data_IF_087232646020
#
_entry.id   IF_087232646020
#
_cell.length_a   1.000
_cell.length_b   1.000
_cell.length_c   1.000
_cell.angle_alpha   90.00
_cell.angle_beta   90.00
_cell.angle_gamma   90.00
#
_symmetry.space_group_name_H-M   'P 1'
#
loop_
_entity.id
_entity.type
_entity.pdbx_description
1 polymer ?
#
# COMPACT_ATOMS: atom_id res chain seq x y z
N UNK A 1 24.50 24.11 5.33
CA UNK A 1 23.64 23.54 4.65
C UNK A 1 21.76 23.40 5.56
N UNK A 2 21.02 23.99 5.00
CA UNK A 2 20.07 23.76 5.47
C UNK A 2 19.26 22.11 6.15
N UNK A 3 19.46 21.74 6.84
CA UNK A 3 18.97 20.38 7.70
C UNK A 3 17.56 19.79 6.72
N UNK A 4 17.16 20.39 6.15
CA UNK A 4 16.01 19.74 5.08
C UNK A 4 16.62 19.45 3.92
N UNK A 5 17.50 19.75 3.41
CA UNK A 5 18.29 19.81 2.38
C UNK A 5 19.25 18.53 2.58
N UNK A 6 20.04 18.57 3.55
CA UNK A 6 21.00 17.80 4.11
C UNK A 6 20.36 15.93 4.15
N UNK A 7 18.91 16.15 4.85
CA UNK A 7 18.32 15.16 4.84
C UNK A 7 18.25 14.34 3.33
N UNK A 8 17.48 15.55 2.82
CA UNK A 8 17.01 15.05 1.23
C UNK A 8 18.50 14.81 0.14
N UNK A 9 19.58 15.37 0.47
CA UNK A 9 20.88 14.65 -0.02
C UNK A 9 20.79 13.38 0.40
N UNK A 10 20.78 13.01 1.76
CA UNK A 10 21.05 11.76 2.05
C UNK A 10 20.16 10.58 1.79
N UNK A 11 18.69 10.96 1.65
CA UNK A 11 18.22 10.43 1.18
C UNK A 11 18.11 10.00 -0.60
N UNK A 12 18.63 11.08 -1.50
CA UNK A 12 19.13 10.61 -2.83
C UNK A 12 20.18 10.12 -2.99
N UNK A 13 20.58 10.29 -2.17
CA UNK A 13 22.17 9.94 -1.79
C UNK A 13 21.86 8.13 -1.86
N UNK A 14 21.03 7.40 -0.78
CA UNK A 14 20.40 6.07 -0.55
C UNK A 14 20.38 5.33 -2.12
N UNK A 15 19.05 6.31 -2.47
CA UNK A 15 17.93 5.82 -3.81
C UNK A 15 19.22 5.30 -4.92
N UNK A 16 19.97 6.66 -4.35
CA UNK A 16 21.13 6.55 -6.01
C UNK A 16 22.58 4.82 -5.93
N UNK A 17 22.49 4.77 -4.32
CA UNK A 17 23.46 3.64 -3.83
C UNK A 17 22.33 2.36 -4.28
N UNK A 18 21.00 2.50 -3.54
CA UNK A 18 20.53 1.72 -4.37
C UNK A 18 20.42 0.73 -6.12
N UNK A 19 20.58 2.01 -6.64
CA UNK A 19 20.31 1.85 -8.34
C UNK A 19 21.79 1.43 -8.29
N UNK A 20 22.78 1.89 -8.40
CA UNK A 20 23.85 1.44 -8.23
C UNK A 20 24.42 -0.08 -7.71
N UNK A 21 23.88 -0.38 -6.72
CA UNK A 21 23.88 -1.90 -6.20
C UNK A 21 23.02 -2.90 -7.14
N UNK A 22 21.79 -2.66 -7.34
CA UNK A 22 20.87 -2.81 -8.47
C UNK A 22 21.14 -4.44 -9.33
N UNK A 23 22.83 -3.64 -10.65
CA UNK A 23 23.20 -4.90 -11.28
C UNK A 23 23.87 -5.80 -10.31
N UNK A 24 24.10 -5.76 -9.15
CA UNK A 24 24.84 -7.00 -8.36
C UNK A 24 24.05 -8.03 -8.00
N UNK A 25 22.69 -7.54 -8.10
CA UNK A 25 20.79 -8.70 -7.98
C UNK A 25 21.17 -9.45 -9.62
N UNK A 26 21.88 -10.68 -9.65
CA UNK A 26 21.90 -11.02 -10.66
C UNK A 26 20.54 -12.16 -10.99
N UNK A 27 20.29 -13.07 -9.99
CA UNK A 27 19.40 -13.60 -9.84
C UNK A 27 17.66 -13.21 -9.22
N UNK A 28 16.80 -14.22 -9.99
CA UNK A 28 15.51 -13.51 -9.72
C UNK A 28 15.15 -14.28 -8.03
N UNK A 29 15.96 -15.19 -7.77
CA UNK A 29 16.02 -15.47 -6.43
C UNK A 29 16.93 -14.79 -5.61
N UNK A 30 17.39 -14.00 -5.66
CA UNK A 30 18.81 -12.70 -5.00
C UNK A 30 17.19 -11.59 -4.72
N UNK A 31 16.91 -11.31 -6.07
CA UNK A 31 16.13 -10.32 -5.58
C UNK A 31 14.56 -10.32 -4.74
N UNK A 32 14.20 -11.48 -5.10
CA UNK A 32 12.77 -12.18 -4.55
C UNK A 32 13.26 -12.25 -2.50
N UNK A 33 15.02 -12.85 -2.25
CA UNK A 33 15.08 -12.54 -1.13
C UNK A 33 15.45 -11.05 -0.22
N UNK A 34 16.02 -10.50 -1.30
CA UNK A 34 15.94 -9.03 -0.43
C UNK A 34 14.33 -8.50 -0.30
N UNK A 35 13.65 -8.88 -1.73
CA UNK A 35 12.38 -8.02 -1.24
C UNK A 35 11.50 -8.83 0.26
N UNK A 36 11.30 -10.42 0.05
CA UNK A 36 11.25 -10.77 1.12
C UNK A 36 11.74 -10.02 2.84
N UNK A 37 13.09 -9.91 2.81
CA UNK A 37 13.78 -9.31 3.92
C UNK A 37 13.28 -7.86 4.08
N UNK A 38 12.76 -6.77 2.97
CA UNK A 38 12.04 -5.81 3.20
C UNK A 38 11.00 -5.64 3.44
N UNK A 39 10.19 -6.73 2.84
CA UNK A 39 8.80 -6.41 3.21
C UNK A 39 7.77 -7.36 4.43
N UNK A 40 8.81 -8.39 4.77
CA UNK A 40 8.29 -9.21 5.88
C UNK A 40 9.36 -8.93 7.18
N UNK A 41 10.19 -8.45 6.77
CA UNK A 41 11.10 -8.83 8.18
C UNK A 41 11.39 -6.79 8.55
N UNK A 42 11.98 -5.83 7.77
CA UNK A 42 12.58 -4.54 7.65
C UNK A 42 11.42 -3.86 8.28
N UNK A 43 10.04 -3.82 7.27
CA UNK A 43 8.59 -2.75 7.33
C UNK A 43 8.44 -3.09 8.31
N UNK A 44 7.84 -4.32 8.57
CA UNK A 44 7.33 -4.86 9.90
C UNK A 44 7.95 -4.27 11.25
N UNK A 45 9.39 -4.75 11.80
CA UNK A 45 10.36 -4.12 12.20
C UNK A 45 10.21 -2.96 12.62
N UNK A 46 10.24 -1.66 11.95
CA UNK A 46 10.15 -0.58 11.84
C UNK A 46 9.11 -0.15 12.45
N UNK A 47 7.84 -0.33 12.14
CA UNK A 47 6.45 0.28 11.89
C UNK A 47 6.44 -0.29 13.66
N UNK A 48 6.84 -1.94 14.21
CA UNK A 48 6.82 -2.07 15.74
C UNK A 48 7.58 -1.13 16.77
N UNK A 49 8.32 -0.75 16.02
CA UNK A 49 9.48 -0.32 16.83
C UNK A 49 9.11 1.21 16.52
N UNK A 50 8.79 2.02 15.58
CA UNK A 50 7.96 2.99 15.94
C UNK A 50 6.69 2.73 17.03
N UNK A 51 6.03 2.30 16.76
CA UNK A 51 4.53 1.79 17.52
C UNK A 51 4.70 1.98 19.06
N UNK A 52 6.51 1.06 19.56
CA UNK A 52 6.50 0.58 20.86
C UNK A 52 6.84 2.43 21.60
N UNK A 53 7.76 2.91 20.48
CA UNK A 53 8.22 4.32 20.91
C UNK A 53 7.56 5.46 21.07
N UNK A 54 5.84 5.00 20.65
CA UNK A 54 4.73 5.90 20.73
C UNK A 54 3.71 5.77 21.49
N UNK A 55 3.32 7.01 22.57
CA UNK A 55 2.15 6.80 23.07
C UNK A 55 0.55 6.49 22.46
N UNK A 56 0.63 5.26 22.19
CA UNK A 56 -0.93 4.79 21.21
C UNK A 56 -1.91 5.33 21.99
N UNK A 57 -2.81 6.15 21.81
CA UNK A 57 -4.11 7.22 22.91
C UNK A 57 -4.90 6.13 22.24
N UNK A 58 -5.79 6.52 22.78
CA UNK A 58 -7.35 6.03 22.30
C UNK A 58 -8.06 7.05 20.96
N UNK A 59 -7.64 8.20 20.98
CA UNK A 59 -7.88 9.35 19.78
C UNK A 59 -7.11 9.25 18.75
N UNK A 60 -5.76 8.19 18.76
CA UNK A 60 -5.83 7.73 17.57
C UNK A 60 -6.32 6.68 16.47
N UNK A 61 -7.04 6.02 16.90
CA UNK A 61 -8.29 4.98 16.06
C UNK A 61 -8.65 6.33 15.66
N UNK A 62 -8.96 6.94 15.53
CA UNK A 62 -9.68 8.47 14.53
C UNK A 62 -8.41 7.73 13.19
N UNK A 63 -7.27 7.71 13.42
CA UNK A 63 -6.41 7.91 11.71
C UNK A 63 -7.10 6.81 10.66
N UNK A 64 -6.89 5.20 11.65
CA UNK A 64 -7.41 3.93 10.65
C UNK A 64 -8.90 4.35 10.08
N UNK A 65 -10.17 5.22 10.71
CA UNK A 65 -11.30 5.82 10.87
C UNK A 65 -11.12 6.44 9.02
N UNK A 66 -10.38 7.33 9.74
CA UNK A 66 -10.40 8.67 8.35
C UNK A 66 -9.53 8.36 6.86
N UNK A 67 -8.89 7.57 7.71
CA UNK A 67 -8.06 6.55 6.18
C UNK A 67 -9.60 5.82 5.15
N UNK A 68 -9.58 5.07 6.03
CA UNK A 68 -11.17 4.12 5.56
C UNK A 68 -12.16 4.82 4.83
N UNK A 69 -12.47 5.77 5.30
CA UNK A 69 -13.18 6.93 4.69
C UNK A 69 -12.98 7.51 3.58
N UNK A 70 -11.45 7.66 3.54
CA UNK A 70 -10.84 8.49 2.30
C UNK A 70 -10.85 7.27 1.15
N UNK A 71 -10.42 6.38 1.07
CA UNK A 71 -10.88 5.09 0.59
C UNK A 71 -11.43 4.68 -0.16
N UNK A 72 -12.62 4.90 0.59
CA UNK A 72 -14.43 4.57 -0.16
C UNK A 72 -14.73 5.47 -1.03
N UNK A 73 -14.01 7.21 -0.24
CA UNK A 73 -14.45 8.04 -1.56
C UNK A 73 -13.85 7.63 -2.54
N UNK A 74 -12.30 7.84 -2.54
CA UNK A 74 -11.38 7.64 -3.67
C UNK A 74 -12.23 6.69 -4.50
N UNK A 75 -12.93 5.33 -3.39
CA UNK A 75 -13.56 4.44 -4.71
C UNK A 75 -14.64 5.12 -5.49
N UNK A 76 -15.38 5.82 -4.86
CA UNK A 76 -16.79 6.03 -5.13
C UNK A 76 -16.18 7.34 -6.23
N UNK A 77 -15.29 8.32 -6.17
CA UNK A 77 -14.83 9.07 -7.70
C UNK A 77 -14.17 8.34 -8.84
N UNK A 78 -13.69 7.39 -8.35
CA UNK A 78 -13.01 6.28 -9.23
C UNK A 78 -14.06 6.26 -10.15
N UNK A 79 -15.04 5.59 -9.94
CA UNK A 79 -16.02 5.00 -10.25
C UNK A 79 -17.32 5.72 -10.90
N UNK A 80 -17.15 7.27 -10.72
CA UNK A 80 -17.88 8.20 -11.64
C UNK A 80 -16.99 8.57 -12.47
N UNK A 81 -15.87 8.55 -12.49
CA UNK A 81 -14.49 9.95 -13.22
C UNK A 81 -13.78 9.02 -14.06
N UNK A 82 -13.98 7.69 -13.96
CA UNK A 82 -13.02 6.66 -14.72
C UNK A 82 -13.91 6.49 -16.73
N UNK A 83 -15.47 6.65 -16.36
CA UNK A 83 -15.98 6.91 -17.77
C UNK A 83 -15.99 7.99 -18.35
N UNK A 84 -15.67 9.60 -18.02
CA UNK A 84 -15.49 10.30 -18.36
C UNK A 84 -14.03 10.91 -18.85
N UNK A 85 -13.14 9.95 -18.43
CA UNK A 85 -11.80 9.51 -19.21
C UNK A 85 -11.48 8.49 -20.36
N UNK A 86 -12.38 8.11 -20.64
CA UNK A 86 -12.99 6.94 -22.07
C UNK A 86 -12.57 5.63 -21.31
N UNK A 87 -12.84 5.29 -20.16
CA UNK A 87 -12.66 4.10 -19.68
C UNK A 87 -14.13 3.62 -18.73
N UNK A 88 -14.55 2.68 -19.96
CA UNK A 88 -16.04 2.15 -19.68
C UNK A 88 -15.90 1.01 -18.99
N UNK A 89 -17.35 1.62 -17.97
CA UNK A 89 -18.07 0.47 -17.24
C UNK A 89 -17.82 -1.00 -17.97
N UNK A 90 -17.49 -2.00 -17.01
CA UNK A 90 -17.72 -3.12 -17.16
C UNK A 90 -17.01 -3.87 -17.80
N UNK A 91 -15.77 -3.14 -18.20
CA UNK A 91 -14.23 -3.72 -18.89
C UNK A 91 -13.35 -3.99 -17.80
N UNK A 92 -12.33 -4.80 -18.40
CA UNK A 92 -11.46 -5.12 -17.32
C UNK A 92 -10.55 -4.43 -16.27
N UNK A 93 -10.21 -3.14 -17.61
CA UNK A 93 -9.56 -1.59 -17.48
C UNK A 93 -10.58 -0.62 -15.86
N UNK A 94 -11.74 -0.62 -16.34
CA UNK A 94 -12.46 -0.20 -15.34
C UNK A 94 -12.59 -0.83 -13.84
N UNK A 95 -12.41 -2.28 -13.90
CA UNK A 95 -12.30 -2.95 -12.50
C UNK A 95 -10.79 -2.84 -12.03
N UNK A 96 -9.55 -2.91 -12.76
CA UNK A 96 -8.60 -2.50 -12.64
C UNK A 96 -8.05 -1.24 -11.91
N UNK A 97 -8.81 -0.08 -12.81
CA UNK A 97 -8.54 0.99 -11.79
C UNK A 97 -9.30 1.35 -10.88
N UNK A 98 -10.61 0.64 -10.61
CA UNK A 98 -11.39 1.06 -9.37
C UNK A 98 -11.19 0.10 -8.33
N UNK A 99 -9.78 -0.56 -8.55
CA UNK A 99 -8.96 -1.01 -7.26
C UNK A 99 -7.88 -0.53 -6.98
N UNK A 100 -7.39 -0.52 -8.10
CA UNK A 100 -6.13 0.20 -8.20
C UNK A 100 -6.09 2.13 -7.51
N UNK A 101 -6.81 2.71 -7.85
CA UNK A 101 -6.78 4.15 -7.27
C UNK A 101 -7.09 4.38 -5.63
N UNK A 102 -8.03 3.31 -5.30
CA UNK A 102 -8.01 3.99 -3.47
C UNK A 102 -7.12 2.92 -3.09
N UNK A 103 -6.35 2.13 -3.94
CA UNK A 103 -5.68 0.75 -3.34
C UNK A 103 -4.36 1.58 -2.13
N UNK A 104 -3.63 2.61 -2.76
CA UNK A 104 -2.69 3.02 -1.96
C UNK A 104 -1.74 2.50 -1.27
N UNK A 105 -0.25 2.63 -1.34
CA UNK A 105 0.65 1.65 -0.59
C UNK A 105 2.07 2.75 -0.18
N UNK A 106 1.07 3.46 1.34
CA UNK A 106 1.88 4.59 2.21
C UNK A 106 3.37 3.66 2.52
N UNK A 107 2.95 2.23 2.76
CA UNK A 107 3.75 1.76 3.65
C UNK A 107 5.33 1.55 2.77
N UNK A 108 4.93 1.27 1.06
CA UNK A 108 6.36 0.93 0.48
C UNK A 108 7.08 2.08 0.11
N UNK A 109 6.29 3.80 0.40
CA UNK A 109 7.16 4.74 -0.24
C UNK A 109 6.96 6.04 0.54
N UNK A 110 6.00 6.16 1.27
CA UNK A 110 5.80 7.29 2.57
C UNK A 110 6.36 7.09 3.82
N UNK A 111 6.52 5.67 3.97
CA UNK A 111 7.10 5.28 5.83
C UNK A 111 8.76 5.72 5.56
N UNK A 112 9.50 5.29 4.65
CA UNK A 112 11.23 5.99 4.82
C UNK A 112 11.27 6.97 4.59
N UNK A 113 10.30 8.38 3.85
CA UNK A 113 10.52 9.85 3.97
C UNK A 113 10.12 10.42 5.18
N UNK A 114 8.74 9.66 5.78
CA UNK A 114 8.44 9.89 7.16
C UNK A 114 9.71 9.49 8.47
N UNK A 115 10.10 8.40 8.07
CA UNK A 115 11.29 7.88 9.01
C UNK A 115 12.51 8.79 8.97
N UNK A 116 12.43 9.49 7.67
CA UNK A 116 13.93 10.17 7.21
C UNK A 116 13.82 11.49 7.97
N UNK A 117 12.42 12.35 7.81
CA UNK A 117 12.47 13.90 7.65
C UNK A 117 11.66 14.02 9.21
N UNK A 118 10.70 12.74 9.61
CA UNK A 118 9.91 13.16 11.17
C UNK A 118 9.90 12.34 11.91
N UNK A 119 10.79 11.07 11.51
CA UNK A 119 11.23 10.52 12.83
C UNK A 119 10.34 9.51 12.90
N UNK A 120 10.01 8.55 13.85
CA UNK A 120 9.60 7.22 14.35
C UNK A 120 8.43 7.58 15.01
N UNK A 121 8.06 8.82 15.36
CA UNK A 121 6.68 9.49 15.90
C UNK A 121 5.46 9.24 14.52
N UNK A 122 5.95 10.06 13.50
CA UNK A 122 5.54 10.31 12.26
C UNK A 122 5.21 8.60 11.59
N UNK A 123 5.89 7.97 11.09
CA UNK A 123 5.80 6.69 11.28
C UNK A 123 5.07 5.75 11.71
N UNK A 124 4.87 5.64 13.16
CA UNK A 124 3.76 5.05 13.75
C UNK A 124 2.66 5.85 13.55
N UNK A 125 2.34 7.37 13.42
CA UNK A 125 1.35 8.04 12.86
C UNK A 125 0.19 7.54 11.85
N UNK A 126 1.58 7.06 10.51
CA UNK A 126 1.09 6.45 9.12
C UNK A 126 0.83 5.30 9.56
N UNK A 127 1.47 4.50 10.11
CA UNK A 127 1.53 3.22 10.09
C UNK A 127 -0.21 2.68 10.68
N UNK A 128 -0.54 3.93 11.45
CA UNK A 128 -2.09 3.98 11.76
C UNK A 128 -2.86 3.93 11.20
N UNK A 129 -2.78 5.14 10.38
CA UNK A 129 -3.34 5.15 9.06
C UNK A 129 -3.51 4.60 8.18
N UNK A 130 -2.39 3.62 7.70
CA UNK A 130 -2.47 2.52 6.70
C UNK A 130 -3.00 1.81 7.25
N UNK A 131 -3.48 1.14 8.34
CA UNK A 131 -4.02 0.11 8.79
C UNK A 131 -5.54 0.35 8.64
N UNK A 132 -5.73 1.30 7.83
CA UNK A 132 -7.31 1.60 7.96
C UNK A 132 -7.09 1.33 6.14
N UNK A 133 -6.57 1.88 5.41
CA UNK A 133 -6.20 1.49 4.24
C UNK A 133 -5.74 -0.06 3.99
N UNK A 134 -5.07 -0.34 4.51
CA UNK A 134 -5.06 -2.10 4.19
C UNK A 134 -6.23 -2.87 4.41
N UNK A 135 -7.36 -2.50 6.11
CA UNK A 135 -9.12 -2.59 6.17
C UNK A 135 -9.37 -3.24 4.57
N UNK A 136 -9.52 -1.50 3.94
CA UNK A 136 -10.19 -1.53 2.82
C UNK A 136 -9.77 -2.21 1.71
N UNK A 137 -8.31 -2.31 1.49
CA UNK A 137 -7.69 -3.02 0.46
C UNK A 137 -7.97 -4.80 0.41
N UNK A 138 -7.54 -5.52 1.80
CA UNK A 138 -7.82 -6.80 1.88
C UNK A 138 -8.56 -7.64 2.04
N UNK A 139 -10.03 -6.84 2.81
CA UNK A 139 -11.44 -6.73 2.67
C UNK A 139 -12.19 -6.22 1.88
N UNK A 140 -12.38 -5.26 2.00
CA UNK A 140 -13.55 -4.41 0.56
C UNK A 140 -13.24 -4.86 -0.90
N UNK A 141 -11.99 -4.56 -1.41
CA UNK A 141 -11.73 -5.18 -2.72
C UNK A 141 -11.72 -6.25 -2.45
N UNK A 142 -10.81 -7.00 -2.08
CA UNK A 142 -10.88 -8.54 -1.86
C UNK A 142 -11.98 -9.04 -2.37
N UNK A 143 -13.28 -8.84 -1.22
CA UNK A 143 -15.02 -9.55 -1.92
C UNK A 143 -14.92 -8.80 -3.05
N UNK A 144 -15.08 -7.22 -3.32
CA UNK A 144 -14.94 -7.41 -4.52
C UNK A 144 -14.64 -7.84 -5.91
N UNK A 145 -13.32 -8.13 -5.72
CA UNK A 145 -12.30 -9.03 -6.70
C UNK A 145 -12.81 -10.57 -6.87
N UNK A 146 -13.61 -10.73 -5.44
CA UNK A 146 -13.94 -12.57 -5.58
C UNK A 146 -15.53 -12.35 -5.74
N UNK A 147 -16.24 -11.33 -5.87
CA UNK A 147 -17.68 -11.01 -6.59
C UNK A 147 -17.62 -10.61 -8.14
N UNK A 148 -16.81 -10.29 -8.49
CA UNK A 148 -16.22 -10.16 -10.28
C UNK A 148 -15.66 -11.53 -10.20
N UNK A 149 -14.71 -12.06 -9.78
CA UNK A 149 -14.39 -13.59 -10.20
C UNK A 149 -15.74 -14.56 -10.58
N UNK A 150 -16.83 -14.52 -9.30
CA UNK A 150 -17.90 -15.43 -9.53
C UNK A 150 -18.81 -14.96 -10.98
N UNK A 151 -18.86 -13.86 -10.69
CA UNK A 151 -19.68 -13.10 -12.09
C UNK A 151 -19.60 -13.68 -13.50
N UNK A 152 -17.83 -13.51 -13.57
CA UNK A 152 -17.13 -14.09 -15.07
C UNK A 152 -16.68 -15.44 -14.87
N UNK A 153 -16.40 -15.94 -14.03
CA UNK A 153 -16.01 -17.60 -14.55
C UNK A 153 -17.14 -18.37 -13.20
N UNK A 154 -18.65 -18.53 -13.67
CA UNK A 154 -19.01 -19.07 -12.80
C UNK A 154 -18.86 -20.38 -13.01
N UNK A 155 -18.93 -20.97 -11.48
CA UNK A 155 -18.47 -22.50 -11.16
C UNK A 155 -19.46 -23.45 -12.52
N UNK A 156 -18.42 -24.14 -13.03
CA UNK A 156 -19.09 -25.16 -14.15
C UNK A 156 -19.30 -26.21 -13.39
N UNK A 157 -20.97 -26.24 -13.29
CA UNK A 157 -21.62 -27.33 -12.26
C UNK A 157 -20.26 -28.54 -11.62
N UNK A 158 -20.04 -28.37 -10.33
CA UNK A 158 -19.38 -29.35 -9.62
C UNK A 158 -20.83 -30.57 -9.14
N UNK A 159 -21.55 -31.33 -10.50
CA UNK A 159 -22.48 -31.98 -10.47
C UNK A 159 -21.58 -33.47 -11.78
N UNK A 160 -20.39 -34.24 -11.35
CA UNK A 160 -20.37 -35.28 -12.13
C UNK A 160 -19.34 -35.71 -11.57
N UNK A 161 -19.56 -36.46 -10.12
CA UNK A 161 -18.86 -37.53 -9.13
C UNK A 161 -19.83 -38.31 -7.79
N UNK A 162 -20.71 -38.81 -7.88
CA UNK A 162 -21.35 -39.26 -7.08
C UNK A 162 -21.64 -40.75 -7.74
#
# INVERSE_FOLDING_TARGET
>A
MNIALQKAIALLALIAIGILLKPKIKSKEQADGIKAIILSLALPATIFIALLKTEVRVELISLPILALVFNVLLFGLSHLLLPFMGIARGTPEFRSMLMMIPSLAPGLSCFPILAEYQGDQAVAWAALGDLGNKVFVLIVLYLLAMRWYYRFFPSENVSTAA
#
